data_IF_256889974055
#
_entry.id   IF_256889974055
#
_cell.length_a   1.000
_cell.length_b   1.000
_cell.length_c   1.000
_cell.angle_alpha   90.00
_cell.angle_beta   90.00
_cell.angle_gamma   90.00
#
_symmetry.space_group_name_H-M   'P 1'
#
loop_
_entity.id
_entity.type
_entity.pdbx_description
1 polymer ?
#
# COMPACT_ATOMS: atom_id res chain seq x y z
N UNK A 1 35.14 -5.45 46.82
CA UNK A 1 33.65 -4.48 46.62
C UNK A 1 33.69 -3.89 45.31
N UNK A 2 34.62 -3.02 45.14
CA UNK A 2 34.30 -1.54 43.82
C UNK A 2 34.62 -2.39 42.73
N UNK A 3 35.56 -3.26 42.52
CA UNK A 3 35.64 -4.35 41.41
C UNK A 3 34.30 -4.90 40.60
N UNK A 4 33.70 -5.65 41.66
CA UNK A 4 32.34 -5.83 41.40
C UNK A 4 31.64 -5.03 40.79
N UNK A 5 31.31 -3.84 41.59
CA UNK A 5 29.92 -2.97 41.11
C UNK A 5 30.22 -2.54 39.66
N UNK A 6 31.67 -2.05 39.13
CA UNK A 6 31.99 -1.65 37.75
C UNK A 6 31.68 -2.59 36.98
N UNK A 7 31.88 -4.05 36.90
CA UNK A 7 32.03 -5.11 36.44
C UNK A 7 30.32 -5.11 35.89
N UNK A 8 29.48 -5.04 36.97
CA UNK A 8 28.19 -4.79 36.89
C UNK A 8 26.91 -4.36 36.64
N UNK A 9 27.37 -2.56 36.59
CA UNK A 9 27.36 -1.42 36.22
C UNK A 9 27.87 -1.11 34.77
N UNK A 10 28.70 -1.71 34.19
CA UNK A 10 28.95 -2.34 32.63
C UNK A 10 28.42 -3.05 31.96
N UNK A 11 28.23 -4.36 32.12
CA UNK A 11 26.97 -5.20 31.90
C UNK A 11 25.92 -4.89 31.60
N UNK A 12 25.15 -4.17 32.61
CA UNK A 12 24.02 -3.17 31.90
C UNK A 12 23.87 -2.34 31.28
N UNK A 13 24.82 -1.38 30.78
CA UNK A 13 25.18 -0.50 30.02
C UNK A 13 25.22 -0.75 28.93
N UNK A 14 25.78 -1.96 28.82
CA UNK A 14 26.31 -2.70 27.32
C UNK A 14 24.79 -3.54 27.06
N UNK A 15 24.17 -4.31 27.67
CA UNK A 15 22.32 -4.75 27.38
C UNK A 15 21.62 -3.67 26.88
N UNK A 16 21.74 -2.49 27.39
CA UNK A 16 20.58 -1.23 26.95
C UNK A 16 21.23 -0.87 25.78
N UNK A 17 22.46 -0.46 25.54
CA UNK A 17 23.07 -0.39 24.60
C UNK A 17 22.23 -1.42 23.02
N UNK A 18 22.64 -2.55 23.61
CA UNK A 18 22.40 -3.86 22.72
C UNK A 18 20.73 -3.60 22.28
N UNK A 19 19.53 -3.69 23.39
CA UNK A 19 18.10 -3.43 23.34
C UNK A 19 18.15 -2.11 22.66
N UNK A 20 18.73 -1.28 23.18
CA UNK A 20 18.42 0.14 21.58
C UNK A 20 19.15 0.05 20.75
N UNK A 21 19.65 -0.23 20.23
CA UNK A 21 20.43 -0.77 18.86
C UNK A 21 19.71 -1.52 18.07
N UNK A 22 19.01 -2.43 18.93
CA UNK A 22 17.95 -3.53 18.23
C UNK A 22 16.18 -3.42 17.64
N UNK A 23 16.48 -1.88 18.78
CA UNK A 23 14.88 -1.26 18.34
C UNK A 23 14.62 -0.25 17.55
N UNK A 24 16.02 0.06 16.81
CA UNK A 24 15.96 1.20 16.05
C UNK A 24 16.32 0.70 14.48
N UNK A 25 16.22 -0.59 14.42
CA UNK A 25 16.72 -0.81 13.07
C UNK A 25 14.85 -1.02 12.29
N UNK A 26 15.02 -0.10 11.16
CA UNK A 26 14.13 -0.18 10.34
C UNK A 26 14.21 -1.05 10.03
N UNK A 27 12.89 -1.82 9.12
CA UNK A 27 12.64 -3.20 8.46
C UNK A 27 13.14 -2.89 6.73
N UNK A 28 14.38 -3.86 6.95
CA UNK A 28 15.09 -3.28 5.32
C UNK A 28 13.66 -3.98 4.61
N UNK A 29 13.58 -2.98 3.85
CA UNK A 29 13.17 -3.14 2.16
C UNK A 29 13.51 -4.38 1.55
N UNK A 30 12.40 -5.11 0.43
CA UNK A 30 12.80 -5.95 -0.11
C UNK A 30 12.97 -5.42 -1.95
N UNK A 31 14.02 -5.45 -2.36
CA UNK A 31 14.54 -5.22 -3.68
C UNK A 31 14.73 -6.12 -4.70
N UNK A 32 13.22 -5.98 -5.27
CA UNK A 32 12.97 -6.94 -6.08
C UNK A 32 13.04 -6.55 -7.60
N UNK A 33 13.53 -6.82 -8.55
CA UNK A 33 13.77 -6.89 -10.35
C UNK A 33 12.20 -7.63 -10.73
N UNK A 34 11.61 -6.33 -11.49
CA UNK A 34 10.47 -7.26 -12.28
C UNK A 34 10.78 -8.50 -12.79
N UNK A 35 12.10 -8.42 -13.64
CA UNK A 35 12.55 -9.61 -14.23
C UNK A 35 12.61 -10.91 -13.44
N UNK A 36 12.72 -10.92 -12.28
CA UNK A 36 12.77 -11.72 -11.69
C UNK A 36 11.58 -12.21 -10.85
N UNK A 37 10.37 -11.68 -10.88
CA UNK A 37 9.13 -12.52 -10.81
C UNK A 37 8.51 -13.37 -12.08
N UNK A 38 7.53 -14.13 -11.67
CA UNK A 38 6.98 -15.58 -12.19
C UNK A 38 6.31 -14.45 -13.23
N UNK A 39 5.81 -15.16 -13.95
CA UNK A 39 4.73 -14.78 -14.72
C UNK A 39 3.60 -14.39 -14.78
N UNK A 40 2.97 -14.60 -13.14
CA UNK A 40 1.93 -14.65 -12.36
C UNK A 40 2.19 -12.86 -11.62
N UNK A 41 3.21 -13.07 -11.01
CA UNK A 41 3.45 -11.74 -10.43
C UNK A 41 4.32 -10.70 -11.49
N UNK A 42 4.55 -10.84 -12.66
CA UNK A 42 4.37 -9.73 -13.64
C UNK A 42 2.95 -9.05 -13.44
N UNK A 43 2.46 -10.12 -13.89
CA UNK A 43 0.63 -9.97 -14.23
C UNK A 43 -0.25 -9.33 -13.08
N UNK A 44 0.39 -9.38 -12.03
CA UNK A 44 -0.16 -8.78 -10.68
C UNK A 44 0.61 -7.51 -10.97
N UNK A 45 1.58 -7.20 -10.56
CA UNK A 45 2.36 -5.99 -10.34
C UNK A 45 2.01 -5.02 -11.81
N UNK A 46 1.75 -5.63 -12.79
CA UNK A 46 1.61 -4.63 -13.41
C UNK A 46 -0.23 -4.65 -13.92
N UNK A 47 -1.14 -5.48 -13.10
CA UNK A 47 -2.43 -4.86 -13.10
C UNK A 47 -2.46 -3.55 -11.91
N UNK A 48 -1.87 -3.58 -10.74
CA UNK A 48 -1.52 -2.77 -9.72
C UNK A 48 -0.88 -1.34 -10.46
N UNK A 49 0.45 -1.68 -11.57
CA UNK A 49 0.54 -0.25 -12.08
C UNK A 49 -0.60 -0.03 -13.05
N UNK A 50 -1.07 -0.27 -13.71
CA UNK A 50 -1.89 0.41 -13.79
C UNK A 50 -3.23 0.61 -13.33
N UNK A 51 -3.55 0.61 -12.45
CA UNK A 51 -4.47 1.18 -11.17
C UNK A 51 -3.84 2.21 -10.85
N UNK A 52 -2.44 2.02 -10.13
CA UNK A 52 -2.19 3.49 -9.38
C UNK A 52 -2.11 4.42 -10.82
N UNK A 53 -1.61 4.40 -12.45
CA UNK A 53 -1.57 5.20 -13.33
C UNK A 53 -3.37 5.93 -13.96
N UNK A 54 -4.04 5.39 -13.60
CA UNK A 54 -5.51 5.62 -14.03
C UNK A 54 -6.25 6.29 -12.19
N UNK A 55 -6.06 6.00 -11.74
CA UNK A 55 -6.56 6.70 -10.28
C UNK A 55 -5.54 7.59 -9.63
N UNK A 56 -4.81 7.21 -9.85
CA UNK A 56 -3.65 8.11 -9.13
C UNK A 56 -2.57 9.31 -9.81
N UNK A 57 -2.77 9.01 -11.21
CA UNK A 57 -1.29 9.25 -11.81
C UNK A 57 -0.91 10.81 -11.80
N UNK A 58 -1.56 11.68 -11.19
CA UNK A 58 -1.17 13.12 -10.72
C UNK A 58 -0.98 13.13 -9.22
N UNK A 59 -0.98 12.20 -8.48
CA UNK A 59 -0.78 12.30 -7.10
C UNK A 59 0.79 12.52 -6.85
N UNK A 60 1.07 12.90 -5.82
CA UNK A 60 2.14 12.41 -4.87
C UNK A 60 2.43 11.10 -4.84
N UNK A 61 4.25 10.99 -4.59
CA UNK A 61 4.31 9.41 -4.52
C UNK A 61 3.74 8.69 -3.34
N UNK A 62 3.31 9.58 -2.53
CA UNK A 62 3.26 8.99 -1.12
C UNK A 62 0.71 8.74 -1.64
N UNK A 63 0.51 9.28 -2.51
CA UNK A 63 -0.81 9.56 -2.70
C UNK A 63 -0.62 8.28 -4.10
N UNK A 64 0.25 8.00 -4.27
CA UNK A 64 0.20 6.80 -5.51
C UNK A 64 0.01 5.27 -4.85
N UNK A 65 1.34 5.40 -3.66
CA UNK A 65 1.47 4.27 -2.48
C UNK A 65 0.19 4.19 -1.85
N UNK A 66 -0.22 5.06 -1.30
CA UNK A 66 -1.84 4.69 -0.77
C UNK A 66 -3.00 3.92 -1.52
N UNK A 67 -3.28 4.13 -2.60
CA UNK A 67 -3.98 3.72 -3.75
C UNK A 67 -3.40 2.44 -4.03
N UNK A 68 -2.36 1.88 -4.51
CA UNK A 68 -1.42 0.59 -4.62
C UNK A 68 -1.91 0.38 -2.41
N UNK A 69 -1.92 0.21 -1.61
CA UNK A 69 -2.31 -0.12 -0.50
C UNK A 69 -3.66 -0.39 -0.14
N UNK A 70 -4.80 0.02 -0.59
CA UNK A 70 -6.12 0.02 -1.02
C UNK A 70 -6.54 -1.20 -1.78
N UNK A 71 -5.54 -1.20 -2.35
CA UNK A 71 -6.01 -2.02 -3.70
C UNK A 71 -5.10 -3.78 -3.04
N UNK A 72 -4.05 -3.92 -2.15
CA UNK A 72 -3.68 -4.66 -1.35
C UNK A 72 -4.32 -5.31 -0.55
N UNK A 73 -5.13 -4.32 0.69
CA UNK A 73 -5.60 -4.31 1.72
C UNK A 73 -6.79 -5.34 1.14
N UNK A 74 -7.60 -4.91 0.26
CA UNK A 74 -9.19 -5.46 -0.35
C UNK A 74 -8.34 -7.23 -0.59
N UNK A 75 -7.01 -7.21 -1.20
CA UNK A 75 -6.75 -8.75 -1.50
C UNK A 75 -6.63 -9.51 -0.17
N UNK A 76 -6.72 -8.47 0.82
CA UNK A 76 -6.11 -9.52 1.68
C UNK A 76 -7.51 -9.76 2.61
N UNK A 77 -8.34 -8.39 2.41
CA UNK A 77 -9.87 -8.86 2.84
C UNK A 77 -10.96 -9.87 2.62
N UNK A 78 -11.07 -10.97 3.61
CA UNK A 78 -12.00 -12.12 3.15
C UNK A 78 -13.13 -11.48 1.79
N UNK A 79 -13.73 -10.34 1.61
CA UNK A 79 -14.64 -10.00 1.20
C UNK A 79 -14.37 -10.01 -0.28
N UNK A 80 -13.08 -9.50 -0.48
CA UNK A 80 -12.76 -9.39 -2.10
C UNK A 80 -11.63 -10.40 -2.42
N UNK A 81 -11.40 -10.30 -3.78
CA UNK A 81 -11.02 -11.51 -4.62
C UNK A 81 -9.24 -11.44 -4.12
N UNK A 82 -8.84 -12.67 -4.07
CA UNK A 82 -7.72 -12.89 -3.89
C UNK A 82 -6.20 -13.05 -4.38
N UNK A 83 -6.51 -11.74 -5.86
CA UNK A 83 -5.40 -11.59 -6.67
C UNK A 83 -5.72 -10.11 -7.23
N UNK A 84 -4.46 -9.57 -7.23
CA UNK A 84 -4.45 -7.92 -7.86
C UNK A 84 -5.33 -7.36 -9.04
N UNK A 85 -5.05 -7.93 -10.18
CA UNK A 85 -6.00 -8.20 -11.04
C UNK A 85 -7.28 -8.26 -10.96
N UNK A 86 -8.04 -9.53 -10.28
CA UNK A 86 -9.22 -9.51 -9.79
C UNK A 86 -10.11 -8.34 -9.14
N UNK A 87 -9.35 -8.27 -8.28
CA UNK A 87 -9.50 -7.08 -7.28
C UNK A 87 -9.53 -5.32 -8.19
N UNK A 88 -8.54 -5.30 -8.99
CA UNK A 88 -8.77 -4.19 -9.94
C UNK A 88 -9.73 -3.97 -10.62
N UNK A 89 -9.91 -5.26 -11.55
CA UNK A 89 -10.95 -5.39 -12.27
C UNK A 89 -12.59 -5.77 -11.85
N UNK A 90 -12.57 -6.00 -10.65
CA UNK A 90 -14.02 -6.07 -10.00
C UNK A 90 -15.03 -5.34 -10.62
N UNK A 91 -16.12 -5.94 -10.65
CA UNK A 91 -17.49 -5.19 -11.08
C UNK A 91 -18.64 -5.74 -9.82
N UNK A 92 -19.08 -4.59 -9.69
CA UNK A 92 -20.36 -4.87 -8.89
C UNK A 92 -21.72 -4.15 -9.90
N UNK A 93 -22.14 -5.17 -10.54
CA UNK A 93 -23.56 -5.17 -11.37
C UNK A 93 -23.24 -4.62 -12.60
N UNK A 94 -23.75 -2.87 -12.88
CA UNK A 94 -22.78 -2.39 -13.90
C UNK A 94 -21.90 -1.60 -13.67
N UNK A 95 -21.41 -1.13 -12.46
CA UNK A 95 -20.41 -0.14 -11.95
C UNK A 95 -18.98 -1.11 -11.65
N UNK A 96 -17.76 -0.47 -12.51
CA UNK A 96 -16.79 -1.15 -12.11
C UNK A 96 -16.49 -0.34 -10.60
N UNK A 97 -15.20 -0.87 -10.03
CA UNK A 97 -14.51 -1.02 -9.10
C UNK A 97 -13.73 0.28 -8.96
N UNK A 98 -13.04 0.09 -10.55
CA UNK A 98 -12.08 1.47 -10.59
C UNK A 98 -12.05 1.67 -12.26
N UNK A 99 -12.68 2.63 -12.34
CA UNK A 99 -13.83 3.30 -13.73
C UNK A 99 -13.14 2.78 -15.05
N UNK A 100 -11.89 3.04 -14.53
CA UNK A 100 -10.49 2.52 -16.13
C UNK A 100 -10.97 1.04 -16.50
N UNK A 101 -11.72 0.40 -15.88
CA UNK A 101 -11.58 -1.05 -16.83
C UNK A 101 -13.07 -0.92 -17.12
N UNK A 102 -14.40 0.14 -16.99
CA UNK A 102 -15.18 -0.42 -17.81
C UNK A 102 -15.14 0.98 -19.07
N UNK A 103 -13.93 1.70 -18.99
CA UNK A 103 -13.93 2.62 -20.31
C UNK A 103 -12.71 1.54 -21.09
N UNK A 104 -13.93 1.31 -22.50
CA UNK A 104 -13.40 1.09 -23.61
C UNK A 104 -11.79 2.13 -24.26
N UNK A 105 -11.07 1.76 -24.59
CA UNK A 105 -10.31 2.70 -25.18
C UNK A 105 -9.32 3.16 -24.82
N UNK A 106 -8.87 3.58 -23.57
CA UNK A 106 -8.14 4.08 -22.63
C UNK A 106 -6.78 3.59 -23.26
N UNK A 107 -5.70 4.39 -23.75
CA UNK A 107 -4.61 3.56 -23.78
C UNK A 107 -3.38 4.60 -22.67
N UNK A 108 -2.34 3.71 -22.30
CA UNK A 108 -1.13 4.79 -21.88
C UNK A 108 -0.63 5.58 -22.40
N UNK A 109 -0.74 7.24 -22.38
CA UNK A 109 -0.52 8.20 -22.69
C UNK A 109 0.75 8.90 -22.38
N UNK A 110 0.55 8.94 -21.27
CA UNK A 110 2.19 9.12 -20.57
C UNK A 110 3.16 8.15 -20.56
N UNK A 111 3.95 7.83 -20.74
CA UNK A 111 4.64 6.33 -20.54
C UNK A 111 5.72 6.63 -19.58
N UNK A 112 6.28 7.93 -19.39
CA UNK A 112 6.90 8.30 -18.25
C UNK A 112 6.46 7.84 -16.72
N UNK A 113 5.11 8.53 -16.72
CA UNK A 113 4.17 8.67 -15.53
C UNK A 113 3.91 7.00 -15.34
N UNK A 114 3.76 6.32 -16.12
CA UNK A 114 3.30 4.85 -16.38
C UNK A 114 4.51 3.92 -15.45
N UNK A 115 5.84 4.28 -15.78
CA UNK A 115 6.78 3.94 -15.69
C UNK A 115 7.08 3.95 -14.26
N UNK A 116 7.11 5.29 -13.70
CA UNK A 116 7.04 5.70 -12.52
C UNK A 116 5.87 4.77 -11.53
N UNK A 117 4.70 4.58 -11.84
CA UNK A 117 3.15 4.11 -11.58
C UNK A 117 3.96 2.13 -11.48
N UNK A 118 4.78 1.93 -12.55
CA UNK A 118 5.62 0.31 -12.47
C UNK A 118 6.44 0.25 -11.29
N UNK A 119 6.96 1.32 -11.24
CA UNK A 119 8.27 0.83 -9.75
C UNK A 119 7.63 1.11 -8.51
N UNK A 120 6.59 1.78 -8.36
CA UNK A 120 6.08 1.70 -6.80
C UNK A 120 4.72 0.71 -7.15
N UNK A 121 4.49 0.44 -7.94
CA UNK A 121 3.52 -1.00 -8.15
C UNK A 121 4.18 -2.48 -7.61
N UNK A 122 5.88 -2.22 -8.21
CA UNK A 122 6.87 -3.16 -7.69
C UNK A 122 7.41 -3.43 -6.64
N UNK A 123 7.57 -2.28 -5.75
CA UNK A 123 7.58 -1.71 -4.54
C UNK A 123 6.95 -1.89 -3.81
N UNK A 124 5.30 -1.60 -3.98
CA UNK A 124 4.25 -2.03 -3.19
C UNK A 124 3.81 -3.97 -2.57
N UNK A 125 4.12 -4.23 -3.86
CA UNK A 125 3.80 -5.89 -4.06
C UNK A 125 5.10 -6.88 -3.61
N UNK A 126 5.95 -6.20 -3.48
CA UNK A 126 7.53 -6.72 -3.02
C UNK A 126 7.47 -6.86 -1.28
N UNK A 127 6.70 -5.56 -0.98
CA UNK A 127 7.09 -5.40 0.17
C UNK A 127 5.93 -5.34 1.44
N UNK A 128 4.74 -5.23 0.97
CA UNK A 128 3.70 -4.97 1.54
C UNK A 128 3.29 -5.28 3.09
N UNK A 129 3.59 -6.77 3.15
CA UNK A 129 3.62 -7.13 4.58
C UNK A 129 4.74 -6.80 5.73
N UNK A 130 5.35 -5.44 5.32
CA UNK A 130 6.32 -4.61 6.45
C UNK A 130 6.42 -3.46 5.81
N UNK A 131 5.52 -3.08 5.14
CA UNK A 131 5.34 -1.48 4.53
C UNK A 131 4.03 -1.27 5.97
N UNK A 132 4.70 0.20 6.18
CA UNK A 132 3.41 0.51 7.48
C UNK A 132 2.34 1.34 6.40
N UNK A 133 1.50 0.58 6.74
CA UNK A 133 0.02 1.12 5.79
C UNK A 133 -0.32 2.65 6.09
N UNK A 134 -0.07 3.39 5.47
CA UNK A 134 -0.37 5.08 5.80
C UNK A 134 -1.70 5.17 5.22
N UNK A 135 -2.56 3.90 5.12
CA UNK A 135 -4.12 4.36 5.05
C UNK A 135 -4.90 3.98 6.20
N UNK A 136 -4.20 3.30 7.17
CA UNK A 136 -5.06 2.60 8.31
C UNK A 136 -5.68 2.06 8.06
N UNK A 137 -5.59 0.76 6.98
CA UNK A 137 -6.92 -0.28 6.57
C UNK A 137 -7.78 0.31 5.97
N UNK A 138 -7.34 1.24 4.83
CA UNK A 138 -8.77 1.90 4.04
C UNK A 138 -8.87 0.87 3.18
N UNK A 139 -10.17 0.25 3.00
CA UNK A 139 -10.60 -0.23 1.70
C UNK A 139 -11.48 0.71 0.70
N UNK A 140 -11.55 1.64 1.04
CA UNK A 140 -12.38 2.78 0.23
C UNK A 140 -11.79 3.99 -0.04
N UNK A 141 -11.51 4.55 -0.62
CA UNK A 141 -11.31 6.53 -1.02
C UNK A 141 -12.06 6.83 -2.43
N UNK A 142 -12.22 8.11 -1.66
CA UNK A 142 -12.32 9.03 -3.16
C UNK A 142 -11.40 10.42 -3.24
N UNK A 143 -12.09 11.23 -4.38
CA UNK A 143 -11.10 12.73 -4.53
C UNK A 143 -11.60 13.60 -3.50
N UNK A 144 -11.38 14.62 -3.24
CA UNK A 144 -11.15 15.74 -2.16
C UNK A 144 -12.34 16.40 -2.85
N UNK A 145 -13.01 16.00 -3.86
CA UNK A 145 -14.04 17.34 -4.82
C UNK A 145 -15.32 16.70 -4.88
N UNK A 146 -15.14 15.21 -4.73
CA UNK A 146 -16.35 13.88 -4.56
C UNK A 146 -17.15 13.94 -3.27
N UNK A 147 -18.46 13.98 -2.97
CA UNK A 147 -18.82 13.56 -1.71
C UNK A 147 -20.37 12.53 -1.77
N UNK A 148 -19.69 11.51 -1.52
CA UNK A 148 -19.83 10.04 -1.82
C UNK A 148 -21.27 9.58 -0.57
N UNK A 149 -22.48 9.20 -0.92
CA UNK A 149 -23.50 9.13 0.22
C UNK A 149 -23.09 7.51 0.99
N UNK A 150 -21.85 7.31 1.57
CA UNK A 150 -21.35 6.50 2.25
C UNK A 150 -21.91 5.89 3.40
N UNK A 151 -22.03 5.38 4.46
CA UNK A 151 -22.87 4.77 5.59
C UNK A 151 -22.16 4.07 6.05
N UNK A 152 -21.39 4.07 7.76
CA UNK A 152 -21.25 3.38 8.28
C UNK A 152 -19.57 3.38 8.16
N UNK A 153 -18.81 4.31 7.24
CA UNK A 153 -17.36 4.36 7.18
C UNK A 153 -16.98 5.92 8.21
N UNK A 154 -15.35 4.76 8.09
CA UNK A 154 -14.68 6.28 9.33
C UNK A 154 -13.46 6.36 8.20
N UNK A 155 -13.47 7.77 8.24
CA UNK A 155 -11.98 8.78 8.01
C UNK A 155 -10.77 8.10 8.65
N UNK A 156 -9.82 7.10 7.75
CA UNK A 156 -8.59 7.03 8.29
C UNK A 156 -7.77 7.82 7.76
N UNK A 157 -7.20 8.71 6.86
CA UNK A 157 -6.14 9.65 6.40
C UNK A 157 -6.96 10.30 5.06
N UNK A 158 -6.07 11.00 4.76
CA UNK A 158 -6.30 12.22 3.85
C UNK A 158 -4.26 12.27 2.90
N UNK A 159 -4.45 11.58 2.11
CA UNK A 159 -2.94 11.63 1.27
C UNK A 159 -3.14 11.97 -0.20
N UNK A 160 -2.56 13.41 -0.56
CA UNK A 160 -2.60 14.00 -1.86
C UNK A 160 -4.06 14.56 -2.08
N UNK A 161 -4.96 14.23 -2.67
CA UNK A 161 -6.22 14.76 -2.91
C UNK A 161 -7.06 13.97 -3.04
N UNK A 162 -6.81 12.73 -2.32
CA UNK A 162 -7.71 11.50 -1.58
C UNK A 162 -7.90 11.53 -0.15
N UNK A 163 -9.05 10.97 0.10
CA UNK A 163 -9.65 10.84 1.45
C UNK A 163 -9.91 9.23 1.36
N UNK A 164 -9.15 8.61 2.13
CA UNK A 164 -9.46 7.21 2.74
C UNK A 164 -10.12 6.37 3.94
N UNK A 165 -11.38 5.59 3.83
CA UNK A 165 -12.17 5.58 4.62
C UNK A 165 -11.74 3.56 4.69
N UNK A 166 -11.50 3.19 5.80
CA UNK A 166 -12.97 2.15 6.64
C UNK A 166 -13.70 1.57 6.96
N UNK A 167 -14.47 0.85 6.87
CA UNK A 167 -15.67 -0.02 7.56
C UNK A 167 -15.77 0.25 9.46
N UNK A 168 -16.41 0.45 9.77
CA UNK A 168 -16.36 1.13 11.69
C UNK A 168 -16.78 -0.34 11.59
N UNK A 169 -15.68 -1.05 13.03
CA UNK A 169 -15.79 -2.08 13.31
C UNK A 169 -17.39 -1.75 14.34
N UNK A 170 -18.66 -2.89 14.39
CA UNK A 170 -19.20 -3.09 14.73
C UNK A 170 -19.08 -2.97 16.15
N UNK A 171 -19.93 -1.92 16.97
CA UNK A 171 -19.42 -1.99 18.50
C UNK A 171 -20.06 -2.82 19.07
#
# INVERSE_FOLDING_TARGET
MRKRIYIVTSLFLITLLILGYSFNQKPRTIEVQYTQLTSYGKKEVDCLAQNIYYESGYEPVDGKVAVALVTMNRVNDPRYPKDICSVVKQRIKYTCQFSRYCEQGKSIRNQTAYQEAQKIALYVYANYEILKDLTGGALFYHADYVRPKWHNLEKTAVIGRHIFYRERNPS
#
